data_IF_133465310824
#
_entry.id   IF_133465310824
#
_cell.length_a   1.000
_cell.length_b   1.000
_cell.length_c   1.000
_cell.angle_alpha   90.00
_cell.angle_beta   90.00
_cell.angle_gamma   90.00
#
_symmetry.space_group_name_H-M   'P 1'
#
loop_
_entity.id
_entity.type
_entity.pdbx_description
1 polymer ?
#
# COMPACT_ATOMS: atom_id res chain seq x y z
N UNK A 1 -38.94 -5.04 16.31
CA UNK A 1 -38.76 -4.82 14.32
C UNK A 1 -37.55 -3.81 13.84
N UNK A 2 -36.10 -4.09 14.81
CA UNK A 2 -35.10 -3.07 14.11
C UNK A 2 -33.54 -4.10 14.08
N UNK A 3 -33.93 -5.35 14.01
CA UNK A 3 -32.67 -6.52 13.86
C UNK A 3 -32.71 -6.43 12.38
N UNK A 4 -33.19 -6.31 11.58
CA UNK A 4 -33.41 -7.22 10.35
C UNK A 4 -32.70 -6.05 9.46
N UNK A 5 -32.63 -4.89 9.10
CA UNK A 5 -32.07 -4.09 8.15
C UNK A 5 -30.67 -4.15 8.19
N UNK A 6 -29.87 -4.68 9.03
CA UNK A 6 -28.56 -4.62 8.91
C UNK A 6 -27.54 -5.94 8.60
N UNK A 7 -28.49 -7.06 8.31
CA UNK A 7 -28.09 -8.25 7.36
C UNK A 7 -27.85 -7.42 6.11
N UNK A 8 -28.81 -7.19 5.74
CA UNK A 8 -29.60 -6.90 4.71
C UNK A 8 -28.16 -5.97 3.73
N UNK A 9 -27.42 -4.59 4.70
CA UNK A 9 -26.93 -4.31 3.93
C UNK A 9 -25.40 -5.15 4.02
N UNK A 10 -25.05 -5.66 5.13
CA UNK A 10 -23.76 -6.44 4.59
C UNK A 10 -23.58 -7.51 3.28
N UNK A 11 -25.14 -8.02 3.07
CA UNK A 11 -24.99 -8.80 2.10
C UNK A 11 -25.10 -8.10 0.40
N UNK A 12 -25.22 -6.76 0.34
CA UNK A 12 -25.04 -6.02 -0.82
C UNK A 12 -23.68 -5.39 -0.97
N UNK A 13 -22.96 -5.41 -0.08
CA UNK A 13 -21.99 -4.65 -0.46
C UNK A 13 -21.00 -6.28 -0.20
N UNK A 14 -21.56 -7.08 -0.49
CA UNK A 14 -20.68 -8.40 -0.42
C UNK A 14 -21.05 -8.62 -2.02
N UNK A 15 -22.39 -8.76 -2.52
CA UNK A 15 -22.91 -8.75 -3.95
C UNK A 15 -22.62 -7.75 -4.65
N UNK A 16 -22.14 -6.56 -4.46
CA UNK A 16 -21.36 -5.55 -5.19
C UNK A 16 -20.54 -6.41 -6.02
N UNK A 17 -19.57 -6.71 -4.76
CA UNK A 17 -17.95 -7.32 -5.11
C UNK A 17 -18.08 -8.38 -6.04
N UNK A 18 -19.42 -8.97 -6.53
CA UNK A 18 -19.49 -9.63 -7.68
C UNK A 18 -19.35 -9.68 -8.89
N UNK A 19 -20.03 -8.62 -9.46
CA UNK A 19 -20.44 -8.33 -10.58
C UNK A 19 -19.35 -7.37 -11.30
N UNK A 20 -18.12 -6.87 -10.46
CA UNK A 20 -16.86 -7.08 -11.19
C UNK A 20 -15.42 -7.64 -10.54
N UNK A 21 -16.01 -8.93 -11.43
CA UNK A 21 -14.62 -9.26 -11.87
C UNK A 21 -14.36 -9.27 -13.15
N UNK A 22 -14.18 -8.06 -13.24
CA UNK A 22 -13.15 -7.65 -14.12
C UNK A 22 -12.15 -8.30 -14.03
N UNK A 23 -11.75 -9.47 -14.35
CA UNK A 23 -10.48 -9.97 -14.59
C UNK A 23 -9.42 -9.12 -14.93
N UNK A 24 -8.70 -8.42 -13.99
CA UNK A 24 -7.92 -7.11 -14.51
C UNK A 24 -6.39 -8.36 -14.37
N UNK A 25 -6.90 -7.92 -15.85
CA UNK A 25 -5.41 -9.28 -16.84
C UNK A 25 -3.98 -8.16 -16.92
N UNK A 26 -3.92 -8.30 -15.10
CA UNK A 26 -2.69 -7.94 -15.00
C UNK A 26 -1.25 -8.62 -15.03
N UNK A 27 -0.79 -8.45 -16.70
CA UNK A 27 0.27 -9.17 -17.40
C UNK A 27 1.39 -9.00 -16.62
N UNK A 28 2.28 -10.16 -16.21
CA UNK A 28 3.83 -10.52 -15.84
C UNK A 28 4.60 -9.25 -15.61
N UNK A 29 3.94 -8.42 -14.18
CA UNK A 29 5.07 -7.31 -13.61
C UNK A 29 5.54 -8.57 -12.41
N UNK A 30 6.80 -8.10 -12.08
CA UNK A 30 7.08 -8.79 -11.01
C UNK A 30 7.41 -8.29 -10.18
N UNK A 31 5.80 -8.63 -9.48
CA UNK A 31 5.55 -8.38 -7.38
C UNK A 31 6.16 -9.26 -6.84
N UNK A 32 6.41 -8.30 -5.60
CA UNK A 32 6.69 -9.04 -4.41
C UNK A 32 5.52 -9.95 -3.96
N UNK A 33 5.98 -11.21 -3.34
CA UNK A 33 5.47 -12.37 -2.86
C UNK A 33 4.66 -11.43 -1.08
N UNK A 34 3.69 -10.98 -0.89
CA UNK A 34 3.22 -10.72 0.34
C UNK A 34 3.29 -11.57 1.17
N UNK A 35 3.00 -13.27 1.55
CA UNK A 35 3.47 -13.90 2.24
C UNK A 35 5.13 -13.87 2.51
N UNK A 36 5.89 -14.04 1.69
CA UNK A 36 7.18 -13.51 1.86
C UNK A 36 7.53 -12.65 2.64
N UNK A 37 7.40 -11.54 2.22
CA UNK A 37 7.13 -10.07 2.84
C UNK A 37 6.82 -10.16 4.53
N UNK A 38 5.90 -10.61 5.14
CA UNK A 38 5.22 -10.83 6.29
C UNK A 38 6.28 -11.69 6.74
N UNK A 39 7.61 -12.56 6.29
CA UNK A 39 8.32 -13.31 6.74
C UNK A 39 9.91 -13.14 7.09
N UNK A 40 9.31 -11.78 6.45
CA UNK A 40 11.13 -11.27 6.21
C UNK A 40 11.94 -11.00 7.50
N UNK A 41 12.79 -11.06 7.88
CA UNK A 41 13.45 -10.88 9.54
C UNK A 41 13.46 -9.40 9.49
N UNK A 42 13.98 -8.91 8.28
CA UNK A 42 14.72 -7.77 8.38
C UNK A 42 13.21 -6.53 8.21
N UNK A 43 12.62 -7.15 7.86
CA UNK A 43 11.04 -6.23 7.47
C UNK A 43 10.03 -6.31 9.00
N UNK A 44 10.50 -7.88 9.73
CA UNK A 44 9.63 -7.61 10.80
C UNK A 44 10.65 -7.38 12.05
N UNK A 45 12.24 -6.62 12.14
CA UNK A 45 12.12 -6.08 12.76
C UNK A 45 11.75 -4.54 12.74
N UNK A 46 11.08 -4.04 11.73
CA UNK A 46 11.11 -2.78 11.78
C UNK A 46 9.22 -2.65 11.52
N UNK A 47 8.76 -3.71 11.45
CA UNK A 47 6.98 -3.84 11.14
C UNK A 47 6.38 -4.71 12.19
N UNK A 48 5.50 -4.28 12.26
CA UNK A 48 4.22 -4.94 12.67
C UNK A 48 3.41 -5.97 11.51
N UNK A 49 2.90 -6.77 10.81
CA UNK A 49 2.08 -7.21 9.95
C UNK A 49 0.61 -7.59 10.62
N UNK A 50 -0.16 -7.40 9.74
CA UNK A 50 -1.48 -7.90 9.95
C UNK A 50 -2.07 -7.66 8.97
N UNK A 51 -2.95 -8.66 8.85
CA UNK A 51 -3.98 -9.17 7.27
C UNK A 51 -5.01 -7.95 7.07
N UNK A 52 -5.48 -8.08 5.94
CA UNK A 52 -6.17 -6.81 5.25
C UNK A 52 -6.27 -7.48 4.43
N UNK A 53 -7.80 -7.09 3.92
CA UNK A 53 -8.71 -7.69 2.59
C UNK A 53 -8.21 -6.78 1.26
N UNK A 54 -7.21 -5.58 1.30
CA UNK A 54 -6.87 -5.57 0.25
C UNK A 54 -5.15 -5.67 0.37
N UNK A 55 -4.50 -6.42 0.90
CA UNK A 55 -3.17 -6.75 1.16
C UNK A 55 -3.23 -6.98 2.62
N UNK A 56 -1.58 -6.15 3.07
CA UNK A 56 -1.14 -6.42 4.21
C UNK A 56 -0.76 -4.87 4.46
N UNK A 57 -1.75 -4.81 5.77
CA UNK A 57 -1.28 -3.93 6.98
C UNK A 57 -0.42 -4.12 8.15
N UNK A 58 0.45 -3.28 7.49
CA UNK A 58 1.63 -2.87 8.15
C UNK A 58 2.25 -1.65 9.20
N UNK A 59 2.32 -1.75 10.24
CA UNK A 59 2.64 -0.87 11.21
C UNK A 59 3.96 -0.31 11.64
N UNK A 60 4.88 0.81 10.91
CA UNK A 60 6.22 1.23 11.33
C UNK A 60 6.24 0.88 13.31
N UNK A 61 7.05 0.45 13.77
CA UNK A 61 7.42 0.26 15.31
C UNK A 61 8.17 1.56 15.77
N UNK A 62 9.35 2.09 14.89
CA UNK A 62 10.10 3.71 14.78
C UNK A 62 9.53 4.24 14.16
N UNK A 63 10.16 5.29 12.82
CA UNK A 63 10.27 5.94 11.40
C UNK A 63 9.33 5.55 10.57
N UNK A 64 8.45 5.28 9.56
CA UNK A 64 7.92 5.58 8.95
C UNK A 64 8.73 5.51 7.76
N UNK A 65 10.18 6.92 7.69
CA UNK A 65 10.51 6.20 5.99
C UNK A 65 11.61 5.47 6.62
N UNK A 66 12.56 5.29 7.72
CA UNK A 66 13.30 4.06 7.82
C UNK A 66 12.74 2.67 7.31
N UNK A 67 11.73 2.60 8.35
CA UNK A 67 10.75 1.47 7.28
C UNK A 67 10.28 1.39 5.90
N UNK A 68 10.26 2.49 5.57
CA UNK A 68 10.01 2.55 3.97
C UNK A 68 11.07 2.28 2.90
N UNK A 69 12.49 2.49 4.01
CA UNK A 69 13.60 2.28 3.12
C UNK A 69 13.81 0.74 3.13
N UNK A 70 13.47 0.48 4.64
CA UNK A 70 13.74 -1.01 4.99
C UNK A 70 12.81 -1.69 3.53
N UNK A 71 11.89 -1.53 3.06
CA UNK A 71 10.58 -2.27 2.19
C UNK A 71 11.71 -1.90 0.59
N UNK A 72 12.18 -0.77 0.69
CA UNK A 72 12.82 -0.33 -0.47
C UNK A 72 13.70 -1.52 -0.56
N UNK A 73 15.22 -1.69 0.40
CA UNK A 73 16.32 -2.77 0.26
C UNK A 73 15.38 -4.08 0.07
N UNK A 74 14.42 -4.15 0.19
CA UNK A 74 13.67 -5.62 0.23
C UNK A 74 13.11 -5.87 -1.43
N UNK A 75 12.41 -5.40 -1.55
CA UNK A 75 12.41 -4.88 -3.52
C UNK A 75 13.64 -5.14 -4.18
N UNK A 76 14.42 -3.98 -3.79
CA UNK A 76 15.81 -4.34 -4.87
C UNK A 76 16.44 -5.86 -4.22
N UNK A 77 16.74 -6.40 -3.09
CA UNK A 77 17.14 -7.50 -2.98
C UNK A 77 16.15 -8.71 -3.70
N UNK A 78 14.98 -8.71 -3.79
CA UNK A 78 13.93 -9.15 -4.73
C UNK A 78 14.00 -9.46 -5.96
N UNK A 79 14.62 -8.08 -6.32
CA UNK A 79 14.18 -7.24 -7.82
C UNK A 79 12.93 -7.50 -8.21
N UNK A 80 11.98 -6.85 -7.41
CA UNK A 80 9.96 -7.12 -7.30
C UNK A 80 9.78 -5.35 -7.50
N UNK A 81 8.70 -5.41 -7.59
CA UNK A 81 7.67 -3.85 -7.25
C UNK A 81 6.90 -4.06 -5.99
N UNK A 82 6.77 -3.20 -5.15
CA UNK A 82 5.86 -3.22 -4.14
C UNK A 82 5.00 -1.78 -4.04
N UNK A 83 3.40 -2.18 -3.78
CA UNK A 83 2.34 -1.21 -3.87
C UNK A 83 2.12 -0.93 -2.30
N UNK A 84 2.26 0.43 -2.26
CA UNK A 84 1.83 1.57 -0.76
C UNK A 84 0.90 2.34 -0.56
N UNK A 85 0.34 2.06 0.71
CA UNK A 85 -1.14 3.40 0.56
C UNK A 85 -0.88 3.76 1.99
N UNK A 86 -0.56 5.12 2.69
CA UNK A 86 -0.26 5.34 3.68
C UNK A 86 -1.79 5.56 4.19
N UNK A 87 -1.81 5.03 5.22
CA UNK A 87 -3.35 5.83 6.29
C UNK A 87 -3.16 7.07 6.17
N UNK A 88 -2.43 7.61 6.77
CA UNK A 88 -2.41 8.79 6.91
C UNK A 88 -2.35 9.84 5.55
N UNK A 89 -1.92 9.39 4.39
CA UNK A 89 -2.21 10.21 2.92
C UNK A 89 -3.72 9.87 2.62
N UNK A 90 -4.21 8.62 2.76
CA UNK A 90 -5.75 8.18 2.39
C UNK A 90 -6.31 9.42 3.44
N UNK A 91 -6.33 9.01 4.68
CA UNK A 91 -7.22 9.86 5.34
C UNK A 91 -7.33 11.34 5.21
N UNK A 92 -6.10 12.05 4.98
CA UNK A 92 -5.84 13.20 4.58
C UNK A 92 -6.42 13.67 2.66
N UNK A 93 -6.38 12.60 2.36
CA UNK A 93 -7.28 12.90 1.12
C UNK A 93 -8.71 12.71 1.13
N UNK A 94 -9.45 12.20 1.76
CA UNK A 94 -10.68 11.28 2.24
C UNK A 94 -11.42 12.65 2.75
N UNK A 95 -10.53 13.47 4.25
CA UNK A 95 -10.86 14.51 4.66
C UNK A 95 -10.94 15.93 4.13
N UNK A 96 -9.99 16.05 3.12
CA UNK A 96 -10.20 17.59 2.09
C UNK A 96 -11.16 17.43 1.10
N UNK A 97 -11.62 15.97 0.97
CA UNK A 97 -12.77 15.51 0.21
C UNK A 97 -14.46 16.28 0.79
N UNK A 98 -14.31 15.55 1.88
CA UNK A 98 -15.46 15.67 3.18
C UNK A 98 -16.01 16.54 3.85
N UNK A 99 -14.80 17.48 4.33
CA UNK A 99 -14.74 18.56 5.32
C UNK A 99 -13.92 19.95 5.17
N UNK A 100 -14.78 21.26 4.61
CA UNK A 100 -14.50 22.67 4.66
C UNK A 100 -14.23 23.07 6.28
N UNK A 101 -14.67 22.20 6.71
CA UNK A 101 -15.73 22.83 7.83
C UNK A 101 -15.27 22.36 9.38
N UNK A 102 -14.16 21.02 9.60
CA UNK A 102 -13.84 20.61 10.80
C UNK A 102 -12.58 21.03 11.21
N UNK A 103 -12.47 22.37 10.93
CA UNK A 103 -10.90 22.54 11.48
C UNK A 103 -10.70 22.90 12.80
N UNK A 104 -11.91 22.84 13.67
CA UNK A 104 -12.01 23.25 15.38
C UNK A 104 -12.26 22.23 16.10
N UNK A 105 -12.28 20.91 16.26
CA UNK A 105 -12.18 19.87 16.80
C UNK A 105 -11.08 19.06 17.82
N UNK A 106 -10.06 18.82 17.97
CA UNK A 106 -9.62 18.10 18.86
C UNK A 106 -9.54 16.54 18.58
N UNK A 107 -8.38 16.38 17.44
CA UNK A 107 -8.10 15.29 16.33
C UNK A 107 -6.54 15.05 16.93
N UNK A 108 -5.96 15.62 18.55
CA UNK A 108 -4.52 15.49 18.48
C UNK A 108 -4.09 14.08 18.67
N UNK A 109 -4.62 12.77 18.77
CA UNK A 109 -4.06 11.81 19.29
C UNK A 109 -4.13 10.61 18.06
N UNK A 110 -5.30 10.55 17.63
CA UNK A 110 -5.99 9.04 16.76
C UNK A 110 -4.82 9.47 15.36
N UNK A 111 -4.47 10.53 14.71
CA UNK A 111 -3.50 11.10 13.19
C UNK A 111 -2.45 10.59 14.01
N UNK A 112 -1.82 11.27 14.89
CA UNK A 112 -0.25 10.52 15.02
C UNK A 112 -0.13 8.56 14.96
N UNK A 113 -1.09 7.99 15.43
CA UNK A 113 -1.14 6.65 15.20
C UNK A 113 -1.21 6.27 13.69
N UNK A 114 -1.48 6.92 12.76
CA UNK A 114 -1.56 6.36 11.57
C UNK A 114 -0.23 7.16 10.76
N UNK A 115 0.20 8.24 11.08
CA UNK A 115 1.80 8.57 10.45
C UNK A 115 2.41 7.42 10.08
N UNK A 116 2.39 6.40 11.27
CA UNK A 116 3.17 5.13 11.16
C UNK A 116 2.69 3.81 10.45
N UNK A 117 1.43 4.06 9.54
CA UNK A 117 0.46 3.07 9.26
C UNK A 117 0.35 3.22 7.43
N UNK A 118 0.94 2.05 7.23
CA UNK A 118 0.12 1.48 5.66
C UNK A 118 -0.47 0.11 5.38
N UNK A 119 -0.62 0.15 4.02
CA UNK A 119 -1.36 -0.73 3.26
C UNK A 119 0.03 -1.38 2.58
N UNK A 120 0.41 -2.64 2.33
CA UNK A 120 0.93 -2.87 1.00
C UNK A 120 -0.15 -3.86 0.52
N UNK A 121 -0.20 -3.27 -0.87
CA UNK A 121 -1.24 -3.84 -2.02
C UNK A 121 -0.27 -5.08 -2.53
N UNK A 122 -1.32 -6.28 -2.89
CA UNK A 122 -0.89 -7.43 -4.17
C UNK A 122 -1.02 -6.04 -5.09
N UNK A 123 -0.08 -6.83 -5.92
CA UNK A 123 0.14 -5.89 -6.90
C UNK A 123 -0.52 -5.56 -8.21
N UNK A 124 -1.62 -7.03 -8.35
CA UNK A 124 -2.77 -7.00 -9.24
C UNK A 124 -3.57 -5.99 -8.79
N UNK A 125 -4.12 -5.92 -7.53
CA UNK A 125 -5.01 -5.51 -6.85
C UNK A 125 -4.79 -3.66 -7.23
N UNK A 126 -3.63 -3.58 -6.89
CA UNK A 126 -3.33 -2.16 -6.94
C UNK A 126 -3.28 -1.20 -8.32
N UNK A 127 -2.72 -2.28 -9.29
CA UNK A 127 -2.80 -1.94 -10.75
C UNK A 127 -4.34 -1.94 -11.06
N UNK A 128 -5.43 -2.51 -10.56
CA UNK A 128 -6.71 -2.15 -10.95
C UNK A 128 -7.14 -1.26 -10.19
N UNK A 129 -6.75 -1.04 -9.35
CA UNK A 129 -7.42 0.32 -8.40
C UNK A 129 -7.10 1.71 -9.22
N UNK A 130 -5.53 1.53 -10.05
CA UNK A 130 -5.17 2.80 -10.51
C UNK A 130 -6.09 2.83 -12.38
N UNK A 131 -6.11 1.65 -12.79
CA UNK A 131 -7.17 1.57 -14.02
C UNK A 131 -8.80 1.95 -13.62
N UNK A 132 -9.22 1.90 -12.59
CA UNK A 132 -10.79 2.04 -12.21
C UNK A 132 -10.96 3.67 -11.83
N UNK A 133 -9.99 4.25 -12.20
CA UNK A 133 -9.55 6.23 -12.26
C UNK A 133 -9.69 6.53 -10.73
N UNK A 134 -9.76 5.52 -9.22
CA UNK A 134 -9.38 5.86 -8.23
C UNK A 134 -8.19 6.61 -7.89
N UNK A 135 -8.26 7.91 -7.40
CA UNK A 135 -7.08 9.04 -6.65
C UNK A 135 -7.01 8.37 -5.52
N UNK A 136 -6.53 6.91 -5.58
CA UNK A 136 -5.78 6.70 -3.80
C UNK A 136 -4.25 6.90 -4.30
N UNK A 137 -3.55 8.08 -2.57
CA UNK A 137 -2.69 7.84 -2.65
C UNK A 137 -1.41 6.75 -2.71
N UNK A 138 -1.18 5.87 -3.85
CA UNK A 138 -0.64 4.45 -3.80
C UNK A 138 1.13 4.94 -4.05
N UNK A 139 1.80 4.50 -3.63
CA UNK A 139 2.85 4.51 -3.49
C UNK A 139 3.91 3.46 -4.37
N UNK A 140 4.50 3.56 -5.49
CA UNK A 140 5.27 2.43 -6.08
C UNK A 140 6.52 2.41 -5.24
N UNK A 141 7.33 1.28 -5.09
CA UNK A 141 8.84 0.86 -4.76
C UNK A 141 9.06 0.25 -5.43
N UNK A 142 10.28 0.71 -6.60
CA UNK A 142 10.38 -0.59 -7.57
C UNK A 142 11.99 -0.76 -7.55
N UNK A 143 12.78 -1.94 -7.77
CA UNK A 143 14.27 -2.11 -7.45
C UNK A 143 14.83 -0.84 -8.34
N UNK A 144 15.59 -0.87 -7.69
CA UNK A 144 16.90 0.55 -8.38
C UNK A 144 17.51 -0.14 -8.90
N UNK A 145 17.65 -0.39 -10.17
CA UNK A 145 18.50 -0.60 -11.31
C UNK A 145 19.89 -0.08 -10.92
N UNK A 146 20.71 -0.54 -10.04
CA UNK A 146 22.36 -0.78 -9.83
C UNK A 146 22.81 -1.85 -9.81
N UNK A 147 23.13 -2.41 -10.77
CA UNK A 147 23.92 -3.29 -11.38
C UNK A 147 25.14 -2.13 -12.42
N UNK A 148 26.31 -2.08 -11.84
CA UNK A 148 27.21 -1.05 -12.65
C UNK A 148 27.30 -1.84 -13.85
N UNK A 149 27.34 -0.59 -14.67
CA UNK A 149 28.42 -0.96 -16.03
C UNK A 149 29.40 0.22 -15.48
N UNK A 150 30.31 -0.03 -15.21
CA UNK A 150 31.84 0.68 -14.47
C UNK A 150 32.77 -0.16 -15.43
N UNK A 151 32.88 0.79 -17.18
CA UNK A 151 34.05 0.31 -17.89
C UNK A 151 34.70 1.64 -18.49
N UNK A 152 35.95 1.80 -18.20
CA UNK A 152 36.42 2.32 -18.91
C UNK A 152 36.39 3.55 -20.16
N UNK A 153 37.43 4.88 -19.50
CA UNK A 153 37.99 5.52 -20.43
C UNK A 153 38.96 4.59 -21.48
N UNK A 154 38.77 4.44 -22.18
CA UNK A 154 39.60 4.90 -23.96
C UNK A 154 39.72 5.23 -25.36
N UNK A 155 39.81 6.94 -25.31
CA UNK A 155 40.67 6.87 -26.88
C UNK A 155 39.71 7.27 -28.44
N UNK A 156 40.18 7.81 -28.54
CA UNK A 156 40.27 8.62 -29.90
C UNK A 156 38.92 9.20 -30.40
N UNK A 157 39.17 10.33 -31.10
CA UNK A 157 39.60 10.70 -31.76
C UNK A 157 40.23 12.75 -32.10
#
# INVERSE_FOLDING_TARGET
MKQIIIGILMAFICQLSYAHQTKCNCNNNHFCSLPALQTDKQLLEQFHFYKDPAGVAAEAKGNLKDAEQSLQNYANKHGCELYTLSMFSLAQGLLKGSFADIDKQGGGSEMQGMEKKLIILEGDKAVCIKKLGLKLPINIITPSSKNGHNSSKKGHK
#
